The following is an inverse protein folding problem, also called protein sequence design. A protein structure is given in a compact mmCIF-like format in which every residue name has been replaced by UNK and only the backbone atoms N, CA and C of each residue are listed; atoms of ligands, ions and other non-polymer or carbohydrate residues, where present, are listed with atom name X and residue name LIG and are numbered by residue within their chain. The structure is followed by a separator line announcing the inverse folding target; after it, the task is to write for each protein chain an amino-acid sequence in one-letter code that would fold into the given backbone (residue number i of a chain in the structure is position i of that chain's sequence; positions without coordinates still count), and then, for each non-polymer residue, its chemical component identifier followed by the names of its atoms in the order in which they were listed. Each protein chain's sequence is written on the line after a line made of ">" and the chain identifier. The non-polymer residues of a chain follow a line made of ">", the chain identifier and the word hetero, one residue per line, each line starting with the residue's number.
data_IF_265678760614
#
_entry.id   IF_265678760614
#
_cell.length_a   1.000
_cell.length_b   1.000
_cell.length_c   1.000
_cell.angle_alpha   90.00
_cell.angle_beta   90.00
_cell.angle_gamma   90.00
#
_symmetry.space_group_name_H-M   'P 1'
#
loop_
_entity.id
_entity.type
_entity.pdbx_description
1 polymer ?
#
# COMPACT_ATOMS: atom_id res chain seq x y z
N UNK A 1 -12.85 -3.96 -11.81
CA UNK A 1 -12.16 -2.94 -12.74
C UNK A 1 -10.67 -2.48 -12.10
N UNK A 2 -9.92 -2.12 -12.19
CA UNK A 2 -8.68 -1.98 -11.86
C UNK A 2 -8.63 -0.69 -10.93
N UNK A 3 -8.21 -0.72 -9.82
CA UNK A 3 -8.10 0.17 -8.99
C UNK A 3 -6.64 0.52 -8.41
N UNK A 4 -6.50 1.55 -7.25
CA UNK A 4 -4.95 1.91 -6.91
C UNK A 4 -5.01 2.57 -5.47
N UNK A 5 -4.52 1.99 -4.53
CA UNK A 5 -4.41 2.51 -3.04
C UNK A 5 -2.92 2.64 -2.65
N UNK A 6 -2.82 4.05 -2.00
CA UNK A 6 -1.06 4.32 -1.78
C UNK A 6 -1.05 3.80 -0.22
N UNK A 7 0.22 3.62 0.14
CA UNK A 7 0.77 3.02 1.75
C UNK A 7 1.81 3.91 1.68
N UNK A 8 1.80 4.40 3.00
CA UNK A 8 3.08 5.17 3.39
C UNK A 8 3.17 4.94 5.13
N UNK A 9 4.77 4.79 5.06
CA UNK A 9 5.19 4.34 6.78
C UNK A 9 5.00 6.17 7.74
N UNK A 10 4.84 6.89 7.13
CA UNK A 10 4.79 8.43 8.01
C UNK A 10 3.20 8.44 8.70
N UNK A 11 2.02 7.54 8.13
CA UNK A 11 1.25 7.43 8.96
C UNK A 11 1.50 5.99 9.59
N UNK A 12 1.93 6.76 11.28
CA UNK A 12 1.63 6.04 12.86
C UNK A 12 3.21 5.29 12.34
N UNK A 13 4.23 5.01 11.74
CA UNK A 13 5.31 4.55 12.36
C UNK A 13 4.90 3.17 11.60
N UNK A 14 4.25 2.93 11.00
CA UNK A 14 3.66 1.61 10.24
C UNK A 14 4.28 0.95 9.31
N UNK A 15 5.03 -0.51 8.92
CA UNK A 15 5.62 -0.50 7.96
C UNK A 15 4.54 -0.81 6.87
N UNK A 16 4.69 -0.31 5.14
CA UNK A 16 4.10 -0.54 4.40
C UNK A 16 3.26 -1.70 4.24
N UNK A 17 3.77 -2.82 4.30
CA UNK A 17 3.68 -4.61 4.41
C UNK A 17 2.75 -4.28 4.91
N UNK A 18 2.77 -4.07 6.43
CA UNK A 18 2.14 -4.66 7.75
C UNK A 18 0.50 -3.38 7.50
N UNK A 19 0.95 -2.38 6.75
CA UNK A 19 -0.77 -1.97 6.18
C UNK A 19 -1.50 -2.99 5.32
N UNK A 20 -0.69 -2.70 4.14
CA UNK A 20 -0.97 -3.57 3.19
C UNK A 20 -1.83 -5.07 3.76
N UNK A 21 -1.42 -5.63 4.30
CA UNK A 21 -1.69 -7.25 4.89
C UNK A 21 -2.67 -7.01 6.11
N UNK A 22 -3.05 -5.89 6.89
CA UNK A 22 -4.18 -5.49 7.67
C UNK A 22 -5.37 -4.70 6.43
N UNK A 23 -5.04 -4.31 5.30
CA UNK A 23 -6.09 -3.71 4.45
C UNK A 23 -6.72 -5.17 3.85
N UNK A 24 -5.82 -5.88 3.43
CA UNK A 24 -6.07 -6.91 2.38
C UNK A 24 -7.58 -8.03 3.38
N UNK A 25 -6.58 -8.17 4.88
CA UNK A 25 -7.28 -9.19 5.90
C UNK A 25 -8.95 -8.85 5.52
N UNK A 26 -9.15 -7.14 5.58
CA UNK A 26 -10.71 -6.81 5.55
C UNK A 26 -11.34 -6.98 4.13
N UNK A 27 -10.37 -7.16 3.26
CA UNK A 27 -11.15 -6.92 1.88
C UNK A 27 -10.47 -8.71 0.87
N UNK A 28 -11.46 -9.58 1.57
CA UNK A 28 -11.29 -10.92 0.52
C UNK A 28 -11.27 -11.10 -0.66
N UNK A 29 -11.93 -9.92 -1.08
CA UNK A 29 -12.52 -10.22 -2.64
C UNK A 29 -11.22 -9.36 -3.54
N UNK A 30 -10.28 -8.56 -2.72
CA UNK A 30 -9.02 -7.48 -3.44
C UNK A 30 -8.64 -8.76 -3.98
N UNK A 31 -7.98 -8.47 -5.28
CA UNK A 31 -6.84 -9.43 -6.12
C UNK A 31 -5.75 -8.71 -6.65
N UNK A 32 -4.96 -8.32 -5.71
CA UNK A 32 -3.51 -7.82 -5.85
C UNK A 32 -2.92 -8.40 -7.30
N UNK A 33 -2.79 -6.78 -8.27
CA UNK A 33 -2.09 -7.35 -9.51
C UNK A 33 -0.35 -6.73 -9.42
N UNK A 34 -0.38 -5.81 -8.53
CA UNK A 34 1.38 -5.37 -9.00
C UNK A 34 1.70 -4.73 -7.36
N UNK A 35 2.53 -4.29 -6.97
CA UNK A 35 2.84 -3.04 -5.87
C UNK A 35 4.30 -2.74 -6.18
N UNK A 36 4.11 -1.45 -6.40
CA UNK A 36 5.17 -0.62 -7.04
C UNK A 36 5.53 0.06 -5.17
N UNK A 37 7.41 -0.29 -4.69
CA UNK A 37 7.69 0.63 -3.87
C UNK A 37 8.50 1.25 -4.05
N UNK A 38 8.40 2.84 -3.50
CA UNK A 38 9.42 3.74 -3.56
C UNK A 38 9.72 4.04 -2.25
N UNK A 39 11.06 4.60 -1.78
CA UNK A 39 11.54 5.00 -0.72
C UNK A 39 12.22 6.63 -0.87
N UNK A 40 11.95 7.46 -0.46
CA UNK A 40 12.16 8.92 -1.21
C UNK A 40 12.95 9.32 0.43
N UNK A 41 13.69 10.11 0.45
CA UNK A 41 14.10 10.78 1.83
C UNK A 41 13.99 12.38 1.79
N UNK A 42 13.38 12.70 2.96
CA UNK A 42 12.57 14.00 3.37
C UNK A 42 13.45 14.36 4.26
N UNK A 43 14.63 15.63 3.81
CA UNK A 43 15.67 16.07 4.57
C UNK A 43 15.05 16.81 5.41
N UNK A 44 13.98 17.44 5.44
CA UNK A 44 13.36 18.38 6.36
C UNK A 44 13.28 17.83 7.92
N UNK A 45 12.82 16.29 7.10
CA UNK A 45 12.60 15.69 8.98
C UNK A 45 13.79 14.55 9.09
N UNK A 46 14.82 14.50 8.18
CA UNK A 46 16.10 13.68 8.18
C UNK A 46 15.68 11.90 8.27
N UNK A 47 14.32 12.24 7.73
CA UNK A 47 13.70 10.86 7.57
C UNK A 47 13.65 10.02 6.61
N UNK A 48 13.86 8.91 6.32
CA UNK A 48 13.63 8.14 5.02
C UNK A 48 11.86 7.44 4.71
N UNK A 49 11.40 7.75 4.02
CA UNK A 49 9.86 7.31 3.85
C UNK A 49 10.11 6.69 2.95
N UNK A 50 9.06 5.30 3.46
CA UNK A 50 8.58 4.18 2.68
C UNK A 50 7.72 4.13 1.81
N UNK A 51 6.96 4.55 0.82
CA UNK A 51 6.02 4.13 0.48
C UNK A 51 5.81 2.66 -0.53
N UNK A 52 4.29 2.49 -0.96
CA UNK A 52 3.91 1.29 -1.54
C UNK A 52 2.27 1.39 -2.41
N UNK A 53 2.59 1.54 -3.51
CA UNK A 53 1.34 1.24 -4.63
C UNK A 53 0.87 0.21 -4.78
N UNK A 54 -0.22 -0.26 -3.82
CA UNK A 54 -0.78 -1.39 -4.66
C UNK A 54 -1.46 -1.24 -5.64
N UNK A 55 -1.80 -1.92 -6.83
CA UNK A 55 -2.94 -1.90 -7.76
C UNK A 55 -3.53 -3.04 -7.80
N UNK A 56 -4.73 -2.99 -7.60
CA UNK A 56 -5.41 -4.10 -7.24
C UNK A 56 -6.90 -3.90 -8.20
N UNK A 57 -7.76 -5.27 -8.26
CA UNK A 57 -9.50 -4.99 -8.55
C UNK A 57 -9.84 -6.28 -7.41
N UNK A 58 -10.94 -5.54 -7.82
CA UNK A 58 -12.44 -6.13 -6.66
C UNK A 58 -12.35 -7.44 -7.70
N UNK A 59 -12.68 -8.66 -6.96
CA UNK A 59 -13.32 -9.53 -7.73
C UNK A 59 -14.71 -9.73 -7.90
N UNK A 60 -14.88 -9.60 -9.22
CA UNK A 60 -16.18 -9.86 -9.95
C UNK A 60 -16.75 -11.00 -10.25
N UNK A 61 -18.12 -11.67 -8.92
CA UNK A 61 -18.00 -13.22 -9.49
C UNK A 61 -19.07 -12.71 -11.16
N UNK A 62 -18.85 -12.56 -12.57
CA UNK A 62 -19.31 -13.00 -13.18
C UNK A 62 -19.94 -14.12 -13.87
#
# INVERSE_FOLDING_TARGET
>A
MVKTKMFTDLVNDIDPSVQINRWLDKHPDYIVMDVKLSTDFIEEDNQLCCTALVIYREYENV
#
